data_IF_415160396681
#
_entry.id   IF_415160396681
#
_cell.length_a   1.000
_cell.length_b   1.000
_cell.length_c   1.000
_cell.angle_alpha   90.00
_cell.angle_beta   90.00
_cell.angle_gamma   90.00
#
_symmetry.space_group_name_H-M   'P 1'
#
loop_
_entity.id
_entity.type
_entity.pdbx_description
1 polymer ?
#
# COMPACT_ATOMS: atom_id res chain seq x y z
N UNK A 1 15.25 13.03 -15.41
CA UNK A 1 13.53 13.11 -14.84
C UNK A 1 13.70 14.28 -13.56
N UNK A 2 14.69 14.32 -13.00
CA UNK A 2 14.00 15.51 -11.83
C UNK A 2 14.28 16.92 -12.89
N UNK A 3 14.03 17.07 -13.20
CA UNK A 3 14.81 18.92 -13.93
C UNK A 3 13.15 19.13 -14.76
N UNK A 4 12.34 18.38 -15.03
CA UNK A 4 11.13 18.84 -15.34
C UNK A 4 9.88 18.56 -14.13
N UNK A 5 9.27 19.89 -13.96
CA UNK A 5 8.38 19.82 -13.03
C UNK A 5 7.04 19.18 -13.18
N UNK A 6 6.78 18.18 -14.25
CA UNK A 6 5.70 17.76 -14.14
C UNK A 6 5.81 16.12 -14.42
N UNK A 7 4.91 15.27 -13.91
CA UNK A 7 4.65 13.89 -14.01
C UNK A 7 5.26 13.30 -15.04
N UNK A 8 6.27 12.55 -15.06
CA UNK A 8 7.30 12.18 -16.67
C UNK A 8 7.35 10.51 -16.62
N UNK A 9 5.67 9.92 -15.95
CA UNK A 9 5.70 8.69 -16.20
C UNK A 9 6.45 7.68 -14.86
N UNK A 10 6.31 6.38 -14.51
CA UNK A 10 7.02 5.22 -13.55
C UNK A 10 8.27 4.54 -14.42
N UNK A 11 8.18 3.74 -13.29
CA UNK A 11 9.41 3.14 -13.56
C UNK A 11 9.38 1.16 -13.02
N UNK A 12 9.20 -0.02 -13.69
CA UNK A 12 8.93 -1.21 -13.24
C UNK A 12 9.88 -1.36 -12.86
N UNK A 13 10.04 -2.18 -11.82
CA UNK A 13 10.98 -2.48 -10.97
C UNK A 13 10.15 -4.48 -10.49
N UNK A 14 10.81 -5.64 -11.01
CA UNK A 14 10.65 -7.04 -10.70
C UNK A 14 10.79 -7.30 -9.64
N UNK A 15 11.02 -8.29 -8.55
CA UNK A 15 11.17 -8.89 -7.33
C UNK A 15 10.77 -10.29 -7.58
N UNK A 16 12.17 -10.60 -7.00
CA UNK A 16 11.15 -12.53 -6.89
C UNK A 16 10.18 -13.17 -6.00
N UNK A 17 9.53 -12.24 -4.71
CA UNK A 17 8.39 -12.47 -3.98
C UNK A 17 8.17 -10.58 -3.21
N UNK A 18 7.25 -10.74 -2.45
CA UNK A 18 6.56 -9.78 -1.36
C UNK A 18 7.84 -9.75 -0.27
N UNK A 19 8.49 -10.78 0.22
CA UNK A 19 9.80 -10.09 1.03
C UNK A 19 10.83 -9.66 0.53
N UNK A 20 11.38 -10.18 -0.54
CA UNK A 20 12.16 -9.60 -1.14
C UNK A 20 11.92 -8.24 -2.01
N UNK A 21 10.67 -7.51 -2.05
CA UNK A 21 9.95 -6.21 -2.03
C UNK A 21 9.89 -5.68 -0.76
N UNK A 22 9.13 -5.96 0.26
CA UNK A 22 9.65 -5.24 1.43
C UNK A 22 10.91 -4.63 1.97
N UNK A 23 11.96 -5.63 1.61
CA UNK A 23 13.38 -6.01 2.29
C UNK A 23 14.31 -4.68 0.85
N UNK A 24 13.95 -4.73 0.13
CA UNK A 24 14.50 -3.50 -1.00
C UNK A 24 13.81 -1.60 -0.09
N UNK A 25 12.63 -2.18 0.27
CA UNK A 25 11.48 -0.83 0.61
C UNK A 25 12.16 -0.32 1.37
N UNK A 26 12.59 -1.45 2.91
CA UNK A 26 13.37 -1.40 4.62
C UNK A 26 14.40 -0.69 4.35
N UNK A 27 15.27 -0.87 3.42
CA UNK A 27 16.59 -0.35 3.01
C UNK A 27 16.16 1.32 2.37
N UNK A 28 15.24 2.49 2.38
CA UNK A 28 14.67 3.47 2.08
C UNK A 28 13.97 4.22 3.17
N UNK A 29 14.07 5.50 3.00
CA UNK A 29 13.25 5.97 3.85
C UNK A 29 11.75 5.93 3.41
N UNK A 30 11.10 5.09 3.35
CA UNK A 30 9.48 5.01 2.87
C UNK A 30 8.87 4.29 3.36
N UNK A 31 7.68 5.38 3.43
CA UNK A 31 6.53 4.64 4.31
C UNK A 31 5.46 3.87 3.63
N UNK A 32 5.28 2.56 3.95
CA UNK A 32 5.12 1.22 3.41
C UNK A 32 3.34 1.17 4.28
N UNK A 33 2.38 0.88 3.42
CA UNK A 33 1.21 0.55 3.23
C UNK A 33 0.52 -0.66 2.54
N UNK A 34 0.20 -1.56 3.94
CA UNK A 34 -0.41 -2.86 3.26
C UNK A 34 -2.07 -2.66 2.95
N UNK A 35 -2.29 -3.11 2.01
CA UNK A 35 -3.96 -3.06 1.47
C UNK A 35 -4.62 -3.98 1.85
N UNK A 36 -5.36 -3.93 2.43
CA UNK A 36 -6.52 -5.56 2.89
C UNK A 36 -7.64 -5.55 3.01
N UNK A 37 -8.31 -5.85 3.09
CA UNK A 37 -10.00 -6.13 4.12
C UNK A 37 -10.30 -6.25 5.36
N UNK A 38 -9.14 -7.19 6.07
CA UNK A 38 -8.60 -7.17 7.26
C UNK A 38 -7.88 -6.32 8.03
N UNK A 39 -7.42 -4.94 7.25
CA UNK A 39 -6.75 -4.27 8.01
C UNK A 39 -7.63 -2.88 8.61
N UNK A 40 -6.85 -2.08 9.21
CA UNK A 40 -7.50 -0.70 10.64
C UNK A 40 -8.98 -0.35 9.08
N UNK A 41 -10.15 0.21 9.65
CA UNK A 41 -11.08 0.60 8.49
C UNK A 41 -9.72 2.44 8.04
N UNK A 42 -10.16 2.71 7.26
CA UNK A 42 -9.72 3.89 6.34
C UNK A 42 -9.95 5.01 7.34
N UNK A 43 -11.26 5.17 8.00
CA UNK A 43 -12.34 6.23 7.94
C UNK A 43 -11.40 6.11 9.71
N UNK A 44 -11.05 5.48 10.41
CA UNK A 44 -10.96 5.44 12.03
C UNK A 44 -9.55 5.45 11.82
N UNK A 45 -8.54 5.98 10.80
CA UNK A 45 -7.01 6.24 10.85
C UNK A 45 -6.65 7.22 10.15
N UNK A 46 -8.30 8.17 9.80
CA UNK A 46 -7.71 8.99 8.92
C UNK A 46 -6.98 10.21 8.87
N UNK A 47 -7.30 10.87 10.14
CA UNK A 47 -6.45 11.69 10.57
C UNK A 47 -5.02 11.32 11.27
N UNK A 48 -4.65 10.42 11.31
CA UNK A 48 -3.23 9.80 11.73
C UNK A 48 -2.35 9.38 10.77
N UNK A 49 -3.05 8.38 9.52
CA UNK A 49 -2.60 8.29 8.05
C UNK A 49 -2.23 9.93 7.60
N UNK A 50 -3.54 11.01 7.40
CA UNK A 50 -2.62 12.19 6.73
C UNK A 50 -1.65 13.03 7.78
N UNK A 51 -1.28 12.72 9.04
CA UNK A 51 0.20 13.06 9.98
C UNK A 51 1.02 12.76 9.16
N UNK A 52 1.27 11.33 9.37
CA UNK A 52 1.76 10.69 8.91
C UNK A 52 2.53 10.52 7.22
N UNK A 53 1.13 10.78 6.43
CA UNK A 53 1.90 11.22 4.65
C UNK A 53 2.39 12.56 4.52
N UNK A 54 2.23 13.38 5.83
CA UNK A 54 2.52 15.00 5.16
C UNK A 54 4.69 14.89 5.75
N UNK A 55 4.62 13.93 6.74
CA UNK A 55 5.98 13.75 7.18
C UNK A 55 6.87 12.85 6.34
N UNK A 56 6.00 11.61 5.70
CA UNK A 56 6.63 10.75 4.44
C UNK A 56 7.55 11.43 3.62
N UNK A 57 8.95 11.06 3.44
CA UNK A 57 9.47 10.93 1.82
C UNK A 57 8.89 10.45 0.80
N UNK A 58 8.50 9.70 0.91
CA UNK A 58 7.77 8.34 0.01
C UNK A 58 6.96 7.67 0.27
N UNK A 59 5.66 7.07 -0.01
CA UNK A 59 5.04 6.22 0.44
C UNK A 59 4.68 4.82 -1.28
N UNK A 60 4.88 3.76 -0.08
CA UNK A 60 4.74 2.44 -0.87
C UNK A 60 3.33 2.17 -0.31
N UNK A 61 2.54 1.85 -1.71
CA UNK A 61 0.94 1.29 -1.25
C UNK A 61 1.67 -0.45 -2.23
N UNK A 62 1.09 -1.32 -1.29
CA UNK A 62 1.51 -3.21 -1.47
C UNK A 62 -0.25 -3.40 -1.83
N UNK A 63 -0.20 -4.19 -2.79
CA UNK A 63 -1.54 -4.91 -3.41
C UNK A 63 -1.18 -6.41 -2.98
N UNK A 64 -2.05 -7.26 -2.73
CA UNK A 64 -2.53 -8.84 -3.03
C UNK A 64 -2.94 -9.02 -4.03
N UNK A 65 -3.19 -10.12 -4.55
CA UNK A 65 -3.88 -11.11 -5.35
C UNK A 65 -5.42 -10.66 -5.15
N UNK A 66 -6.45 -10.76 -6.05
CA UNK A 66 -7.90 -10.75 -6.03
C UNK A 66 -8.08 -11.75 -5.33
N UNK A 67 -7.04 -13.45 -5.61
CA UNK A 67 -7.62 -15.17 -4.74
C UNK A 67 -6.52 -15.54 -3.47
N UNK A 68 -5.29 -14.35 -3.57
CA UNK A 68 -4.57 -14.75 -2.00
C UNK A 68 -4.56 -12.99 -2.04
N UNK A 69 -4.69 -12.58 -0.25
CA UNK A 69 -4.33 -11.57 -0.24
C UNK A 69 -2.90 -11.09 0.43
N UNK A 70 -2.13 -10.06 0.69
CA UNK A 70 -1.21 -9.68 1.11
C UNK A 70 -0.70 -10.73 2.73
N UNK A 71 -1.30 -11.13 3.68
CA UNK A 71 -1.69 -12.30 4.57
C UNK A 71 -1.31 -13.38 4.28
N UNK A 72 -1.77 -14.14 3.23
CA UNK A 72 -1.46 -15.45 2.64
C UNK A 72 0.06 -15.46 2.12
N UNK A 73 0.27 -14.19 1.28
CA UNK A 73 1.51 -14.49 0.39
C UNK A 73 2.29 -14.20 1.70
N UNK A 74 2.42 -13.58 2.56
CA UNK A 74 3.41 -13.32 3.53
C UNK A 74 3.72 -14.70 4.52
N UNK A 75 2.72 -15.36 5.07
CA UNK A 75 2.59 -16.73 5.85
C UNK A 75 3.03 -17.57 4.53
N UNK A 76 2.81 -17.48 2.96
CA UNK A 76 3.56 -18.33 2.58
C UNK A 76 4.60 -18.19 2.03
N UNK A 77 5.44 -17.52 1.87
CA UNK A 77 7.03 -16.92 2.46
C UNK A 77 7.13 -16.71 3.77
N UNK A 78 6.63 -17.05 4.67
CA UNK A 78 7.81 -17.40 5.77
C UNK A 78 7.58 -16.32 6.90
N UNK A 79 6.52 -14.93 6.53
CA UNK A 79 6.96 -13.63 7.66
C UNK A 79 5.70 -13.69 8.23
N UNK A 80 5.77 -12.66 9.10
CA UNK A 80 4.33 -11.68 9.22
C UNK A 80 4.67 -10.12 8.59
N UNK A 81 3.65 -10.09 8.31
CA UNK A 81 3.07 -8.95 7.44
C UNK A 81 3.31 -7.47 7.86
N UNK A 82 2.91 -7.31 9.23
CA UNK A 82 2.59 -6.69 10.05
C UNK A 82 4.12 -6.26 10.70
N UNK A 83 5.13 -6.77 10.90
CA UNK A 83 6.89 -6.79 10.82
C UNK A 83 7.51 -5.80 9.65
N UNK A 84 6.80 -5.78 8.81
CA UNK A 84 7.45 -5.29 7.41
C UNK A 84 6.56 -3.64 6.85
N UNK A 85 5.38 -3.65 7.67
CA UNK A 85 5.23 -2.73 7.36
C UNK A 85 4.49 -1.42 8.48
N UNK A 86 4.33 -0.16 7.53
CA UNK A 86 3.82 0.74 8.95
C UNK A 86 2.83 0.57 9.15
N UNK A 87 1.44 0.68 8.03
CA UNK A 87 0.25 0.18 8.35
C UNK A 87 -0.67 -1.32 7.37
N UNK A 88 -1.33 -1.73 8.04
CA UNK A 88 -2.28 -2.48 6.94
C UNK A 88 -3.41 -1.90 7.39
N UNK A 89 -4.14 -1.54 5.86
CA UNK A 89 -5.46 -0.99 5.62
C UNK A 89 -6.50 -1.05 4.89
N UNK A 90 -7.85 -1.22 5.20
CA UNK A 90 -8.71 -1.17 4.60
C UNK A 90 -9.60 -0.24 4.16
N UNK A 91 -8.90 0.21 2.68
CA UNK A 91 -9.57 1.24 2.15
C UNK A 91 -11.02 1.52 1.38
N UNK A 92 -11.67 0.35 1.41
CA UNK A 92 -12.97 -0.23 0.82
C UNK A 92 -13.68 -0.57 1.63
N UNK A 93 -14.14 -0.36 3.19
CA UNK A 93 -15.03 -0.80 4.14
C UNK A 93 -16.24 -0.82 3.96
N UNK A 94 -17.01 -2.11 4.27
CA UNK A 94 -18.42 -2.42 3.83
C UNK A 94 -18.35 -2.98 2.47
N UNK A 95 -17.31 -3.19 1.52
CA UNK A 95 -17.26 -3.31 -0.16
C UNK A 95 -18.38 -4.09 0.10
N UNK A 96 -19.27 -3.79 -1.16
CA UNK A 96 -20.73 -4.79 -1.73
C UNK A 96 -20.14 -5.72 -2.63
N UNK A 97 -18.85 -6.31 -2.66
CA UNK A 97 -18.81 -7.52 -3.63
C UNK A 97 -18.09 -8.32 -2.92
N UNK A 98 -17.72 -9.18 -3.34
CA UNK A 98 -16.83 -10.41 -2.63
C UNK A 98 -15.71 -10.19 -2.57
N UNK A 99 -15.22 -9.55 -3.72
CA UNK A 99 -13.95 -9.36 -3.84
C UNK A 99 -13.77 -8.09 -4.81
N UNK A 100 -12.44 -7.71 -4.42
CA UNK A 100 -12.04 -6.21 -5.15
C UNK A 100 -10.97 -6.67 -5.89
N UNK A 101 -10.94 -6.14 -7.09
CA UNK A 101 -9.46 -6.89 -8.30
C UNK A 101 -8.79 -5.83 -7.55
N UNK A 102 -7.48 -6.13 -8.19
CA UNK A 102 -6.09 -5.35 -8.10
C UNK A 102 -6.49 -3.63 -8.64
N UNK A 103 -6.59 -3.93 -10.12
CA UNK A 103 -6.88 -2.99 -11.18
C UNK A 103 -8.11 -1.44 -10.43
N UNK A 104 -9.46 -2.33 -9.41
CA UNK A 104 -9.97 -1.52 -8.71
C UNK A 104 -9.22 -0.91 -7.48
N UNK A 105 -8.59 -2.03 -6.79
CA UNK A 105 -8.35 -1.33 -5.48
C UNK A 105 -6.83 -0.10 -5.36
N UNK A 106 -5.96 -0.51 -6.62
CA UNK A 106 -5.29 0.22 -6.62
C UNK A 106 -5.65 2.04 -7.19
N UNK A 107 -6.81 2.06 -8.27
CA UNK A 107 -7.64 3.50 -8.33
C UNK A 107 -8.54 3.91 -6.95
N UNK A 108 -9.03 3.38 -6.59
CA UNK A 108 -10.09 3.62 -5.09
C UNK A 108 -8.67 3.99 -4.14
N UNK A 109 -7.56 3.50 -3.54
CA UNK A 109 -6.99 3.42 -2.77
C UNK A 109 -6.04 4.54 -2.60
N UNK A 110 -5.30 4.96 -4.52
CA UNK A 110 -4.60 5.97 -4.50
C UNK A 110 -5.82 7.36 -4.81
N UNK A 111 -6.76 7.36 -4.99
CA UNK A 111 -7.81 8.33 -4.82
C UNK A 111 -7.85 8.73 -3.69
N UNK A 112 -8.13 7.58 -2.64
CA UNK A 112 -8.20 8.48 -0.97
C UNK A 112 -6.89 8.80 -0.65
N UNK A 113 -5.80 8.41 -1.04
CA UNK A 113 -4.37 8.69 -0.65
C UNK A 113 -4.62 10.28 -1.02
N UNK A 114 -4.55 10.55 -2.15
CA UNK A 114 -4.68 11.85 -3.26
C UNK A 114 -5.52 13.38 -2.24
N UNK A 115 -6.40 12.79 -1.58
CA UNK A 115 -7.55 13.69 -1.20
C UNK A 115 -6.70 13.92 0.53
N UNK A 116 -5.59 13.04 0.68
CA UNK A 116 -4.97 12.97 1.75
C UNK A 116 -4.30 14.06 2.08
N UNK A 117 -3.49 14.18 0.59
CA UNK A 117 -2.21 14.65 0.57
C UNK A 117 -2.36 16.08 -0.15
N UNK A 118 -3.50 15.84 -0.68
CA UNK A 118 -4.00 17.50 -0.90
C UNK A 118 -3.92 18.21 0.51
#
# INVERSE_FOLDING_TARGET
RKDVPVYWGYEVKVRKGLKDALRDLSSREVMVIATSRKGRDIRAVMDELRGDLEKAKSVALIYGMWSKGLFDIAKEEGFKLEKHVDYVINFIPNQGTRTVRTEEAVMISLSVINLLVE
#
